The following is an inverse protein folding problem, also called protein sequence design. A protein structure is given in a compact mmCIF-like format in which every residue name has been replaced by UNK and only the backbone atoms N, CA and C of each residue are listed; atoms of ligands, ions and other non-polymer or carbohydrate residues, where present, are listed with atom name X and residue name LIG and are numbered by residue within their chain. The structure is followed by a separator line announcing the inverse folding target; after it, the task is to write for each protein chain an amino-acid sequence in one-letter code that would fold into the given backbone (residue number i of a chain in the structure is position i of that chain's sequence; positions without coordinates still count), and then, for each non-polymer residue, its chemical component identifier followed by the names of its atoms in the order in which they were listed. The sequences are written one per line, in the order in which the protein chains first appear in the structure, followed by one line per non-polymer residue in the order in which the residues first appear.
data_IF_549696227704
#
_entry.id   IF_549696227704
#
_cell.length_a   1.000
_cell.length_b   1.000
_cell.length_c   1.000
_cell.angle_alpha   90.00
_cell.angle_beta   90.00
_cell.angle_gamma   90.00
#
_symmetry.space_group_name_H-M   'P 1'
#
loop_
_entity.id
_entity.type
_entity.pdbx_description
1 polymer ?
#
# COMPACT_ATOMS: atom_id res chain seq x y z
N UNK A 1 -19.65 19.89 10.56
CA UNK A 1 -18.14 19.37 10.30
C UNK A 1 -17.75 20.87 9.83
N UNK A 2 -16.23 21.10 10.17
CA UNK A 2 -15.45 22.66 10.11
C UNK A 2 -15.68 22.70 8.28
N UNK A 3 -16.11 23.96 7.60
CA UNK A 3 -16.23 24.24 6.36
C UNK A 3 -15.14 23.70 5.16
N UNK A 4 -13.76 23.42 6.07
CA UNK A 4 -12.61 23.27 5.47
C UNK A 4 -12.77 21.41 4.94
N UNK A 5 -13.28 20.85 5.98
CA UNK A 5 -13.68 19.11 5.86
C UNK A 5 -14.64 19.04 5.00
N UNK A 6 -15.84 19.56 5.25
CA UNK A 6 -16.93 19.24 3.90
C UNK A 6 -16.21 20.04 2.63
N UNK A 7 -15.79 21.06 1.99
CA UNK A 7 -15.37 21.74 0.71
C UNK A 7 -14.05 20.06 0.53
N UNK A 8 -13.98 19.45 0.90
CA UNK A 8 -12.78 18.65 1.43
C UNK A 8 -13.22 17.21 0.32
N UNK A 9 -14.18 16.87 1.33
CA UNK A 9 -15.15 15.77 1.21
C UNK A 9 -15.67 16.04 0.08
N UNK A 10 -16.73 16.87 -0.64
CA UNK A 10 -17.79 17.45 -1.82
C UNK A 10 -16.50 17.16 -3.34
N UNK A 11 -15.26 17.78 -2.55
CA UNK A 11 -14.27 17.67 -3.53
C UNK A 11 -13.58 16.04 -4.13
N UNK A 12 -14.18 15.54 -3.12
CA UNK A 12 -13.32 13.79 -2.84
C UNK A 12 -14.80 13.19 -3.65
N UNK A 13 -15.83 13.54 -3.66
CA UNK A 13 -17.08 12.85 -4.20
C UNK A 13 -17.10 13.10 -5.61
N UNK A 14 -16.91 14.29 -5.71
CA UNK A 14 -16.57 14.78 -7.55
C UNK A 14 -15.70 13.92 -7.92
N UNK A 15 -14.45 13.82 -7.62
CA UNK A 15 -13.12 12.97 -8.11
C UNK A 15 -13.63 11.86 -8.67
N UNK A 16 -14.34 10.81 -7.75
CA UNK A 16 -14.62 9.88 -8.10
C UNK A 16 -14.81 9.12 -9.61
N UNK A 17 -14.00 8.44 -9.94
CA UNK A 17 -14.00 7.58 -11.48
C UNK A 17 -15.16 6.80 -11.86
N UNK A 18 -15.62 6.78 -12.60
CA UNK A 18 -17.32 5.41 -12.91
C UNK A 18 -16.72 4.59 -13.05
N UNK A 19 -16.01 3.84 -12.44
CA UNK A 19 -14.98 2.51 -12.16
C UNK A 19 -15.45 2.35 -10.28
N UNK A 20 -15.84 3.58 -10.10
CA UNK A 20 -16.07 3.63 -8.42
C UNK A 20 -14.54 3.76 -7.32
N UNK A 21 -13.37 3.69 -8.32
CA UNK A 21 -12.11 4.50 -7.82
C UNK A 21 -12.16 5.71 -7.89
N UNK A 22 -10.51 6.40 -7.40
CA UNK A 22 -10.32 7.26 -7.53
C UNK A 22 -8.63 7.16 -8.13
N UNK A 23 -7.95 8.07 -9.28
CA UNK A 23 -7.18 8.32 -9.13
C UNK A 23 -6.06 9.36 -8.67
N UNK A 24 -5.26 9.89 -8.66
CA UNK A 24 -4.31 10.77 -7.73
C UNK A 24 -4.69 12.02 -8.10
N UNK A 25 -4.82 12.71 -9.20
CA UNK A 25 -5.07 13.99 -9.81
C UNK A 25 -6.39 14.04 -10.32
N UNK A 26 -6.77 13.38 -11.07
CA UNK A 26 -7.77 13.58 -12.29
C UNK A 26 -9.20 12.76 -12.10
N UNK A 27 -10.16 12.90 -12.75
CA UNK A 27 -11.16 11.64 -12.87
C UNK A 27 -11.14 10.93 -14.27
N UNK A 28 -11.12 9.73 -14.02
CA UNK A 28 -11.31 8.83 -15.48
C UNK A 28 -10.29 9.14 -16.45
N UNK A 29 -9.10 9.54 -16.07
CA UNK A 29 -7.69 9.49 -16.73
C UNK A 29 -7.09 8.30 -17.26
N UNK A 30 -8.21 7.33 -18.16
CA UNK A 30 -7.56 6.12 -18.23
C UNK A 30 -7.81 5.72 -19.60
N UNK A 31 -7.93 6.78 -20.87
CA UNK A 31 -7.62 6.22 -22.12
C UNK A 31 -6.15 5.96 -23.17
N UNK A 32 -6.38 4.59 -22.75
CA UNK A 32 -5.09 3.68 -23.11
C UNK A 32 -4.27 3.68 -24.60
N UNK A 33 -5.32 4.30 -25.39
CA UNK A 33 -4.63 4.95 -26.41
C UNK A 33 -3.62 5.89 -26.58
N UNK A 34 -3.49 6.67 -25.51
CA UNK A 34 -2.71 7.80 -25.21
C UNK A 34 -1.38 6.71 -24.94
N UNK A 35 -1.40 5.75 -24.24
CA UNK A 35 0.07 4.91 -23.79
C UNK A 35 1.04 4.29 -24.97
N UNK A 36 -0.02 4.53 -26.27
CA UNK A 36 0.49 3.41 -27.66
C UNK A 36 1.66 4.45 -28.15
N UNK A 37 1.82 5.73 -28.21
CA UNK A 37 2.17 7.05 -28.70
C UNK A 37 3.90 6.78 -28.52
N UNK A 38 4.86 6.48 -28.96
CA UNK A 38 6.30 6.54 -28.89
C UNK A 38 6.81 7.38 -27.67
N UNK A 39 6.34 8.87 -27.62
CA UNK A 39 6.56 9.55 -26.13
C UNK A 39 6.36 8.83 -24.95
N UNK A 40 6.20 7.96 -25.17
CA UNK A 40 5.14 6.94 -23.79
C UNK A 40 6.19 6.08 -23.29
N UNK A 41 7.51 6.13 -23.11
CA UNK A 41 8.58 4.88 -23.32
C UNK A 41 9.04 5.07 -21.83
N UNK A 42 8.53 5.82 -20.85
CA UNK A 42 9.07 6.01 -19.58
C UNK A 42 8.21 5.91 -18.97
N UNK A 43 7.80 5.29 -17.51
CA UNK A 43 6.82 5.40 -16.65
C UNK A 43 5.46 5.60 -17.25
N UNK A 44 4.35 5.59 -16.23
CA UNK A 44 3.27 5.67 -16.99
C UNK A 44 2.51 7.14 -17.35
N UNK A 45 2.09 7.09 -17.90
CA UNK A 45 1.49 8.75 -18.65
C UNK A 45 -0.04 8.86 -18.60
N UNK A 46 -0.64 8.02 -17.76
CA UNK A 46 -2.03 8.05 -17.40
C UNK A 46 -2.23 7.86 -15.78
N UNK A 47 -3.36 8.51 -15.41
CA UNK A 47 -3.54 8.46 -13.50
C UNK A 47 -5.13 7.51 -13.65
N UNK A 48 -4.97 6.73 -14.18
CA UNK A 48 -5.90 5.60 -13.21
C UNK A 48 -6.14 5.34 -12.03
N UNK A 49 -7.61 4.99 -11.66
CA UNK A 49 -7.60 5.03 -10.53
C UNK A 49 -6.76 4.03 -9.84
N UNK A 50 -6.38 3.61 -8.42
CA UNK A 50 -5.75 2.84 -7.64
C UNK A 50 -6.70 2.44 -6.69
N UNK A 51 -6.06 0.84 -6.43
CA UNK A 51 -6.42 0.78 -4.80
C UNK A 51 -5.87 1.55 -3.63
N UNK A 52 -4.68 1.99 -3.48
CA UNK A 52 -3.79 2.49 -2.24
C UNK A 52 -5.08 4.12 -2.14
N UNK A 53 -4.56 4.99 -3.34
CA UNK A 53 -5.53 6.21 -2.97
C UNK A 53 -7.08 5.71 -2.67
N UNK A 54 -7.55 4.97 -3.27
CA UNK A 54 -8.78 4.60 -2.89
C UNK A 54 -9.43 4.06 -1.65
N UNK A 55 -8.16 3.33 -1.34
CA UNK A 55 -8.06 3.01 0.28
C UNK A 55 -8.29 4.26 1.21
N UNK A 56 -7.37 4.90 0.93
CA UNK A 56 -6.87 6.08 1.82
C UNK A 56 -8.39 7.07 1.90
N UNK A 57 -9.08 7.13 1.05
CA UNK A 57 -10.58 7.83 0.77
C UNK A 57 -10.95 7.45 1.12
N UNK A 58 -11.32 5.85 1.03
CA UNK A 58 -12.66 5.04 2.11
C UNK A 58 -12.21 5.31 3.83
N UNK A 59 -10.90 5.17 3.97
CA UNK A 59 -10.49 5.05 5.47
C UNK A 59 -11.10 6.82 6.19
N UNK A 60 -10.55 7.41 5.29
CA UNK A 60 -11.14 8.98 5.67
C UNK A 60 -12.46 9.23 6.04
N UNK A 61 -13.22 9.02 4.73
CA UNK A 61 -14.80 8.80 4.78
C UNK A 61 -15.34 7.83 5.78
N UNK A 62 -14.66 6.80 6.33
CA UNK A 62 -14.75 5.76 7.45
C UNK A 62 -14.91 7.00 8.71
N UNK A 63 -13.68 7.71 8.98
CA UNK A 63 -13.66 8.86 9.96
C UNK A 63 -14.56 9.32 10.40
N UNK A 64 -15.08 10.16 9.18
CA UNK A 64 -15.94 11.40 8.89
C UNK A 64 -17.50 11.32 9.25
N UNK A 65 -17.20 9.26 9.24
CA UNK A 65 -18.90 8.91 9.21
C UNK A 65 -19.68 8.98 7.87
N UNK A 66 -19.13 9.01 6.92
CA UNK A 66 -19.66 8.30 5.68
C UNK A 66 -19.34 7.24 5.68
N UNK A 67 -20.84 6.36 5.84
CA UNK A 67 -21.17 4.62 5.97
C UNK A 67 -20.52 4.19 4.26
N UNK A 68 -20.72 2.83 4.96
CA UNK A 68 -20.44 1.48 3.48
C UNK A 68 -21.67 2.08 2.88
N UNK A 69 -22.98 2.41 3.14
CA UNK A 69 -23.90 2.62 2.23
C UNK A 69 -24.25 3.92 1.24
N UNK A 70 -23.60 4.73 1.69
CA UNK A 70 -23.56 5.96 0.72
C UNK A 70 -22.81 5.61 -0.97
N UNK A 71 -23.72 6.01 -1.89
CA UNK A 71 -23.56 5.84 -3.21
C UNK A 71 -22.20 5.83 -3.73
N UNK A 72 -21.15 6.19 -3.01
CA UNK A 72 -20.08 6.75 -3.43
C UNK A 72 -18.79 5.44 -2.61
N UNK A 73 -19.22 5.05 -1.23
CA UNK A 73 -18.71 3.98 -0.98
C UNK A 73 -18.91 2.88 -1.32
N UNK A 74 -20.31 2.77 -1.89
CA UNK A 74 -20.64 0.70 -2.62
C UNK A 74 -19.79 1.13 -3.83
N UNK A 75 -19.50 2.02 -4.44
CA UNK A 75 -19.14 1.73 -5.61
C UNK A 75 -17.36 1.42 -5.70
N UNK A 76 -16.92 2.02 -4.75
CA UNK A 76 -15.54 2.50 -4.10
C UNK A 76 -15.29 0.67 -3.32
N UNK A 77 -16.48 0.15 -2.81
CA UNK A 77 -16.20 -1.29 -2.21
C UNK A 77 -16.17 -2.03 -3.20
N UNK A 78 -16.93 -2.28 -4.09
CA UNK A 78 -16.90 -2.90 -5.56
C UNK A 78 -15.66 -2.54 -6.33
N UNK A 79 -15.24 -1.81 -6.35
CA UNK A 79 -13.93 -1.10 -6.85
C UNK A 79 -12.42 -2.29 -6.42
N UNK A 80 -12.45 -2.23 -5.21
CA UNK A 80 -11.79 -2.53 -4.07
C UNK A 80 -11.70 -4.25 -4.50
N UNK A 81 -12.82 -4.99 -3.96
CA UNK A 81 -13.00 -6.36 -4.41
C UNK A 81 -12.98 -6.71 -5.87
N UNK A 82 -12.92 -5.80 -6.26
CA UNK A 82 -12.94 -6.46 -8.15
C UNK A 82 -10.91 -6.26 -8.26
N UNK A 83 -10.46 -5.55 -7.62
CA UNK A 83 -8.94 -5.21 -7.71
C UNK A 83 -8.00 -6.16 -7.26
N UNK A 84 -8.63 -7.06 -5.54
CA UNK A 84 -7.79 -8.22 -5.19
C UNK A 84 -7.46 -9.56 -5.90
N UNK A 85 -6.08 -9.57 -5.75
CA UNK A 85 -5.56 -10.84 -6.24
C UNK A 85 -6.14 -11.97 -6.13
N UNK A 86 -5.51 -12.66 -7.10
CA UNK A 86 -6.07 -14.36 -6.61
C UNK A 86 -5.45 -14.72 -5.25
N UNK A 87 -4.47 -14.23 -5.17
CA UNK A 87 -3.71 -14.79 -3.23
C UNK A 87 -4.27 -14.33 -2.34
N UNK A 88 -4.61 -12.86 -2.55
CA UNK A 88 -5.73 -12.10 -1.65
C UNK A 88 -5.10 -10.74 -1.12
N UNK A 89 -3.61 -9.93 -2.16
CA UNK A 89 -3.32 -9.21 -2.01
C UNK A 89 -3.60 -7.99 -2.68
N UNK A 90 -3.29 -7.00 -2.30
CA UNK A 90 -3.65 -5.63 -3.20
C UNK A 90 -2.37 -4.82 -3.70
N UNK A 91 -2.58 -4.69 -5.17
CA UNK A 91 -1.05 -3.95 -5.49
C UNK A 91 -1.12 -2.46 -4.79
N UNK A 92 -0.25 -1.95 -4.81
CA UNK A 92 0.22 -0.55 -4.16
C UNK A 92 0.88 -0.06 -5.29
N UNK A 93 0.04 1.27 -5.82
CA UNK A 93 0.92 1.84 -6.89
C UNK A 93 1.84 3.05 -6.68
N UNK A 94 1.64 3.40 -5.47
CA UNK A 94 2.51 4.68 -5.01
C UNK A 94 3.14 4.46 -3.57
N UNK A 95 3.24 2.89 -2.82
CA UNK A 95 3.62 2.44 -2.08
C UNK A 95 4.27 1.23 -2.47
N UNK A 96 5.60 0.43 -1.96
CA UNK A 96 6.10 -0.95 -2.58
C UNK A 96 5.44 -1.91 -1.34
N UNK A 97 5.13 -2.65 -2.28
CA UNK A 97 3.69 -2.78 -2.62
C UNK A 97 2.54 -3.14 -2.75
N UNK A 98 2.38 -4.64 -2.88
CA UNK A 98 1.62 -5.51 -2.17
C UNK A 98 1.28 -5.41 -0.59
N UNK A 99 2.38 -5.18 0.10
CA UNK A 99 2.33 -5.22 1.57
C UNK A 99 1.78 -3.85 1.81
N UNK A 100 2.04 -2.25 1.27
CA UNK A 100 1.44 -1.09 1.00
C UNK A 100 -0.44 -1.17 0.60
N UNK A 101 -0.52 -1.92 -0.70
CA UNK A 101 -1.84 -1.97 -0.93
C UNK A 101 -2.95 -2.71 0.30
N UNK A 102 -2.22 -3.98 0.65
CA UNK A 102 -2.87 -4.71 1.67
C UNK A 102 -3.22 -3.67 2.68
N UNK A 103 -1.95 -3.14 3.22
CA UNK A 103 -2.23 -2.50 4.78
C UNK A 103 -2.29 -1.00 4.59
N UNK A 104 -2.87 -0.66 3.56
CA UNK A 104 -3.71 0.81 3.39
C UNK A 104 -5.47 -0.15 2.86
N UNK A 105 -5.78 -1.00 2.25
CA UNK A 105 -6.79 -1.05 2.07
C UNK A 105 -7.42 -1.62 3.62
N UNK A 106 -6.64 -2.79 4.55
CA UNK A 106 -7.65 -3.59 5.98
C UNK A 106 -8.35 -2.51 6.60
N UNK A 107 -7.31 -1.26 7.09
CA UNK A 107 -8.01 -0.10 7.87
C UNK A 107 -9.45 0.39 7.32
N UNK A 108 -8.95 0.48 5.98
CA UNK A 108 -10.04 1.31 4.78
C UNK A 108 -11.15 0.80 5.15
N UNK A 109 -11.28 -0.20 4.88
CA UNK A 109 -12.65 -2.03 5.45
C UNK A 109 -12.57 -1.63 6.98
N UNK A 110 -12.16 -1.38 7.67
CA UNK A 110 -12.05 -1.48 9.36
C UNK A 110 -12.86 -0.36 9.77
N UNK A 111 -12.61 1.25 8.87
CA UNK A 111 -12.94 2.29 9.19
C UNK A 111 -14.48 2.74 8.78
N UNK A 112 -14.82 1.86 7.51
CA UNK A 112 -16.46 2.15 7.57
C UNK A 112 -17.26 0.74 7.61
N UNK A 113 -16.74 0.22 9.10
CA UNK A 113 -17.37 -1.20 9.87
C UNK A 113 -18.02 -2.25 8.89
N UNK A 114 -17.05 -2.15 7.70
CA UNK A 114 -17.32 -3.92 6.88
C UNK A 114 -17.18 -4.50 7.68
N UNK A 115 -17.61 -6.33 7.59
CA UNK A 115 -17.53 -7.02 8.56
C UNK A 115 -15.80 -7.64 8.17
N UNK A 116 -15.12 -7.61 9.30
CA UNK A 116 -14.30 -8.12 9.08
C UNK A 116 -13.41 -9.89 9.06
N UNK A 117 -14.70 -10.18 9.14
CA UNK A 117 -14.51 -12.00 8.75
C UNK A 117 -14.93 -11.90 7.56
N UNK A 118 -15.44 -11.53 6.50
CA UNK A 118 -15.34 -11.85 5.37
C UNK A 118 -14.10 -12.62 4.57
N UNK A 119 -14.66 -13.43 3.69
CA UNK A 119 -13.47 -14.67 3.33
C UNK A 119 -12.43 -13.74 2.57
N UNK A 120 -12.87 -12.60 1.60
CA UNK A 120 -11.92 -11.99 0.78
C UNK A 120 -10.75 -11.02 1.48
N UNK A 121 -11.41 -10.91 3.30
CA UNK A 121 -10.54 -10.06 3.99
C UNK A 121 -9.53 -10.93 5.02
N UNK A 122 -10.47 -11.98 5.24
CA UNK A 122 -9.38 -13.08 5.58
C UNK A 122 -8.64 -13.55 5.32
N UNK A 123 -8.59 -13.90 3.23
CA UNK A 123 -7.25 -14.15 2.90
C UNK A 123 -6.43 -13.20 2.81
N UNK A 124 -6.80 -11.76 2.62
CA UNK A 124 -6.13 -10.85 2.69
C UNK A 124 -4.94 -10.66 3.82
N UNK A 125 -5.51 -11.18 5.48
CA UNK A 125 -4.56 -11.21 6.51
C UNK A 125 -3.92 -12.67 6.32
N UNK A 126 -4.40 -13.69 5.63
CA UNK A 126 -3.35 -15.20 5.67
C UNK A 126 -2.22 -14.75 4.77
N UNK A 127 -2.23 -13.70 4.08
CA UNK A 127 -1.75 -13.16 2.96
C UNK A 127 -0.62 -12.85 3.16
N UNK A 128 -0.75 -11.39 4.02
CA UNK A 128 0.12 -11.05 5.37
C UNK A 128 0.99 -11.78 6.62
N UNK A 129 0.09 -12.54 6.95
CA UNK A 129 0.92 -13.96 7.78
C UNK A 129 1.99 -14.52 6.77
N UNK A 130 1.85 -15.46 5.70
CA UNK A 130 2.36 -15.97 5.03
C UNK A 130 3.85 -14.83 4.60
N UNK A 131 3.97 -13.78 4.61
CA UNK A 131 4.69 -12.79 4.08
C UNK A 131 5.81 -12.55 4.69
N UNK A 132 5.59 -12.84 6.58
CA UNK A 132 5.91 -12.48 7.86
C UNK A 132 7.54 -13.16 7.42
N UNK A 133 8.14 -12.01 7.60
CA UNK A 133 10.26 -12.23 7.62
C UNK A 133 10.52 -13.14 8.99
N UNK A 134 11.67 -14.07 8.57
CA UNK A 134 12.12 -15.10 10.28
C UNK A 134 12.33 -13.94 11.38
N UNK A 135 12.37 -12.33 10.90
CA UNK A 135 13.13 -11.67 11.72
C UNK A 135 11.79 -10.62 12.35
N UNK A 136 10.46 -11.36 12.41
CA UNK A 136 9.58 -10.81 12.61
C UNK A 136 8.90 -9.28 12.24
N UNK A 137 9.81 -9.33 10.89
CA UNK A 137 9.30 -8.04 10.18
C UNK A 137 8.61 -8.19 8.73
N UNK A 138 8.03 -6.94 8.16
CA UNK A 138 8.10 -7.73 6.51
C UNK A 138 8.62 -6.75 5.70
N UNK A 139 9.25 -7.19 4.65
CA UNK A 139 9.90 -6.80 3.88
C UNK A 139 9.25 -6.62 2.42
N UNK A 140 9.22 -5.70 1.32
CA UNK A 140 8.97 -5.86 0.22
C UNK A 140 10.29 -5.25 -1.15
N UNK A 141 10.36 -5.90 -1.83
CA UNK A 141 11.65 -5.18 -3.09
C UNK A 141 10.49 -4.59 -3.72
N UNK A 142 11.14 -3.54 -4.39
CA UNK A 142 11.10 -2.60 -5.84
C UNK A 142 10.95 -3.38 -6.58
N UNK A 143 11.52 -4.90 -6.65
CA UNK A 143 11.60 -5.95 -7.62
C UNK A 143 10.01 -6.20 -7.86
N UNK A 144 9.38 -6.44 -6.98
CA UNK A 144 7.75 -6.80 -6.96
C UNK A 144 7.20 -6.13 -8.07
N UNK A 145 7.09 -5.15 -8.81
CA UNK A 145 6.98 -4.20 -9.29
C UNK A 145 6.97 -4.95 -10.98
N UNK A 146 8.11 -5.97 -11.12
CA UNK A 146 8.68 -6.68 -12.42
C UNK A 146 8.54 -8.39 -12.12
N UNK A 147 8.46 -8.73 -11.27
CA UNK A 147 8.00 -10.23 -11.08
C UNK A 147 7.29 -10.12 -9.81
N UNK A 148 5.82 -11.22 -10.31
CA UNK A 148 5.20 -11.64 -9.37
C UNK A 148 5.89 -12.55 -8.49
N UNK A 149 6.71 -13.32 -8.36
CA UNK A 149 7.34 -14.09 -7.73
C UNK A 149 8.23 -13.35 -6.87
N UNK A 150 8.36 -12.09 -6.93
CA UNK A 150 8.66 -11.10 -5.52
C UNK A 150 7.88 -10.43 -4.61
N UNK A 151 6.57 -11.00 -5.10
CA UNK A 151 5.18 -10.10 -4.21
C UNK A 151 5.76 -10.12 -2.79
N UNK A 152 5.54 -9.60 -1.49
CA UNK A 152 4.98 -9.68 -0.51
C UNK A 152 6.88 -10.15 0.17
N UNK A 153 7.94 -10.14 -0.66
CA UNK A 153 9.41 -10.39 -0.19
C UNK A 153 10.44 -9.09 -0.51
N UNK A 154 11.16 -9.20 0.30
CA UNK A 154 12.13 -8.70 0.98
C UNK A 154 13.01 -8.49 2.14
N UNK A 155 13.96 -7.27 2.29
CA UNK A 155 14.50 -7.05 3.58
C UNK A 155 13.47 -6.86 4.46
N UNK A 156 13.22 -6.61 6.01
CA UNK A 156 12.09 -6.44 6.13
C UNK A 156 12.81 -5.01 6.81
N UNK A 157 11.30 -3.82 6.37
CA UNK A 157 11.65 -2.48 6.96
C UNK A 157 10.49 -2.21 7.51
N UNK A 158 11.39 -0.91 8.51
CA UNK A 158 10.35 0.03 9.48
C UNK A 158 9.10 0.11 9.24
N UNK A 159 8.67 0.47 7.65
CA UNK A 159 8.28 1.10 7.09
C UNK A 159 6.65 0.25 6.57
N UNK A 160 7.09 -0.82 6.17
CA UNK A 160 6.76 -2.75 5.53
C UNK A 160 6.26 -3.07 6.56
N UNK A 161 6.86 -3.16 7.42
CA UNK A 161 6.46 -3.90 8.82
C UNK A 161 5.05 -3.32 9.55
N UNK A 162 4.98 -1.87 10.07
CA UNK A 162 3.83 -1.27 10.10
C UNK A 162 2.94 -0.99 9.19
N UNK A 163 2.94 -1.22 8.15
CA UNK A 163 2.00 -1.04 7.05
C UNK A 163 0.91 -2.69 7.36
N UNK A 164 2.11 -3.56 7.37
CA UNK A 164 1.49 -5.13 7.62
C UNK A 164 1.09 -5.41 8.77
N UNK A 165 1.11 -4.34 10.20
CA UNK A 165 0.86 -4.10 11.33
C UNK A 165 -0.81 -3.40 11.76
N UNK A 166 -0.38 -2.57 10.85
CA UNK A 166 -1.92 -1.74 10.91
C UNK A 166 -3.26 -2.66 10.06
N UNK A 167 -2.49 -3.30 8.95
CA UNK A 167 -3.53 -4.48 8.48
C UNK A 167 -4.08 -5.34 9.27
N UNK A 168 -3.23 -6.03 9.79
CA UNK A 168 -3.41 -7.44 10.86
C UNK A 168 -3.93 -6.62 12.22
N UNK A 169 -3.86 -5.73 12.52
CA UNK A 169 -4.53 -5.02 13.42
C UNK A 169 -6.15 -4.81 13.46
N UNK A 170 -6.12 -4.22 11.98
CA UNK A 170 -7.74 -3.76 11.70
C UNK A 170 -8.22 -5.05 11.60
N UNK A 171 -8.03 -6.18 11.58
CA UNK A 171 -8.29 -7.28 11.17
C UNK A 171 -8.64 -8.30 12.40
N UNK A 172 -7.96 -8.34 13.34
CA UNK A 172 -7.83 -8.08 15.05
C UNK A 172 -8.27 -9.63 15.32
N UNK A 173 -7.57 -10.74 14.54
CA UNK A 173 -7.98 -12.20 14.53
C UNK A 173 -6.87 -12.27 15.53
N UNK A 174 -7.43 -13.27 16.54
CA UNK A 174 -6.72 -13.76 17.89
C UNK A 174 -5.72 -14.36 17.50
N UNK A 175 -5.94 -15.47 16.63
CA UNK A 175 -4.93 -16.18 15.54
C UNK A 175 -3.54 -15.57 15.39
N UNK A 176 -4.04 -14.06 15.27
CA UNK A 176 -2.81 -13.37 14.72
C UNK A 176 -1.86 -13.13 15.45
N UNK A 177 -2.30 -12.51 16.55
CA UNK A 177 -1.44 -12.42 18.00
C UNK A 177 -0.23 -12.67 18.25
N UNK A 178 0.29 -13.62 17.99
CA UNK A 178 1.89 -14.14 18.13
C UNK A 178 2.54 -13.64 16.81
N UNK A 179 1.96 -13.04 15.22
CA UNK A 179 2.31 -13.20 14.34
C UNK A 179 2.96 -11.06 14.46
N UNK A 180 1.83 -10.38 15.28
CA UNK A 180 1.58 -9.06 15.42
C UNK A 180 2.56 -8.55 16.52
N UNK A 181 3.11 -9.62 17.55
CA UNK A 181 3.57 -9.30 18.55
C UNK A 181 5.32 -9.69 18.20
N UNK A 182 5.33 -10.35 17.56
CA UNK A 182 7.07 -10.79 16.62
C UNK A 182 6.91 -9.17 16.07
N UNK A 183 5.87 -9.10 14.91
CA UNK A 183 6.35 -7.60 14.01
C UNK A 183 6.73 -6.20 15.09
N UNK A 184 5.53 -6.16 16.35
CA UNK A 184 5.77 -4.90 17.42
C UNK A 184 7.78 -5.22 17.97
N UNK A 185 7.41 -6.61 18.13
CA UNK A 185 9.18 -6.60 18.71
C UNK A 185 10.29 -6.34 17.46
N UNK A 186 10.29 -6.70 16.43
CA UNK A 186 11.07 -6.31 14.70
C UNK A 186 11.27 -5.10 15.11
N UNK A 187 10.11 -3.65 15.53
CA UNK A 187 10.27 -2.52 15.65
C UNK A 187 10.86 -1.93 16.57
N UNK A 188 10.81 -2.23 17.82
CA UNK A 188 11.23 -2.10 19.15
C UNK A 188 12.76 -2.18 19.39
N UNK A 189 13.32 -3.47 18.87
CA UNK A 189 14.09 -3.61 18.76
C UNK A 189 15.32 -3.10 17.68
N UNK A 190 14.52 -2.65 17.00
CA UNK A 190 15.40 -1.88 16.07
C UNK A 190 15.34 -0.21 16.08
N UNK A 191 14.50 0.24 16.79
CA UNK A 191 14.49 1.67 16.82
C UNK A 191 15.91 2.13 17.68
N UNK A 192 16.44 3.13 17.60
CA UNK A 192 17.65 3.81 17.63
C UNK A 192 17.54 5.24 17.73
N UNK A 193 17.29 6.02 19.37
CA UNK A 193 17.13 7.04 19.51
C UNK A 193 15.92 8.13 18.74
N UNK A 194 14.73 6.96 18.94
CA UNK A 194 13.40 7.38 18.45
C UNK A 194 13.52 7.52 16.88
N UNK A 195 14.17 6.73 15.95
CA UNK A 195 14.12 6.40 14.66
C UNK A 195 14.18 4.99 14.56
N UNK A 196 13.99 4.52 13.31
CA UNK A 196 14.68 3.51 12.86
C UNK A 196 15.52 3.75 11.51
N UNK A 197 16.39 3.14 10.77
CA UNK A 197 17.50 3.30 9.82
C UNK A 197 15.94 2.20 8.66
N UNK A 198 16.17 2.60 7.75
CA UNK A 198 15.84 2.56 6.35
C UNK A 198 16.15 2.89 5.02
N UNK A 199 17.23 2.23 4.82
CA UNK A 199 18.03 2.44 3.36
C UNK A 199 16.92 2.17 2.10
N UNK A 200 16.28 0.80 2.02
CA UNK A 200 15.61 0.26 1.24
C UNK A 200 14.45 1.57 0.83
N UNK A 201 14.23 1.70 -0.34
CA UNK A 201 12.89 3.29 -0.89
C UNK A 201 11.51 1.86 -0.69
N UNK A 202 10.75 2.86 0.01
CA UNK A 202 9.35 2.08 -0.14
C UNK A 202 8.60 2.70 -0.85
N UNK A 203 8.51 4.19 -0.92
CA UNK A 203 7.98 4.72 -2.43
C UNK A 203 8.01 4.53 -3.93
N UNK A 204 6.89 4.71 -4.60
CA UNK A 204 7.30 4.85 -5.89
C UNK A 204 6.11 5.78 -6.59
N UNK A 205 6.82 6.47 -7.67
CA UNK A 205 6.12 7.63 -8.19
C UNK A 205 5.37 6.76 -9.53
N UNK A 206 7.19 5.90 -10.58
CA UNK A 206 6.65 5.26 -11.36
C UNK A 206 6.46 3.54 -10.86
N UNK A 207 6.07 2.65 -11.41
CA UNK A 207 6.87 1.31 -10.96
C UNK A 207 6.76 0.42 -12.21
N UNK A 208 7.04 1.09 -13.02
CA UNK A 208 7.52 0.70 -14.30
C UNK A 208 7.17 -1.07 -15.24
N UNK A 209 6.41 -0.88 -15.02
CA UNK A 209 5.44 -1.72 -16.07
C UNK A 209 5.06 -2.01 -17.19
N UNK A 210 5.13 -0.53 -17.68
CA UNK A 210 5.49 -0.56 -19.35
C UNK A 210 7.00 -0.67 -19.88
N UNK A 211 6.90 -0.04 -21.24
CA UNK A 211 7.88 -0.52 -22.16
C UNK A 211 9.17 0.69 -21.87
N UNK A 212 10.06 0.66 -21.05
CA UNK A 212 11.35 1.10 -20.50
C UNK A 212 12.83 0.83 -21.59
N UNK A 213 13.43 1.85 -21.27
CA UNK A 213 14.74 1.58 -22.45
C UNK A 213 15.33 -0.01 -22.34
N UNK A 214 16.28 -0.67 -23.17
CA UNK A 214 16.68 -1.65 -22.44
C UNK A 214 18.23 -1.57 -21.60
N UNK A 215 18.23 -2.29 -20.51
CA UNK A 215 19.10 -2.12 -19.50
C UNK A 215 20.39 -3.06 -20.00
N UNK A 216 21.20 -3.02 -20.29
CA UNK A 216 21.81 -4.07 -20.50
C UNK A 216 22.77 -4.31 -19.13
N UNK A 217 21.80 -5.63 -18.49
CA UNK A 217 22.22 -6.28 -17.02
C UNK A 217 23.44 -6.54 -16.99
N UNK A 218 24.70 -7.05 -18.38
CA UNK A 218 26.08 -6.92 -18.41
C UNK A 218 26.94 -5.86 -17.72
N UNK A 219 26.68 -4.58 -17.69
CA UNK A 219 27.32 -3.47 -17.08
C UNK A 219 27.58 -3.83 -15.50
N UNK A 220 29.03 -3.54 -15.29
CA UNK A 220 29.90 -3.72 -14.31
C UNK A 220 29.17 -2.84 -13.56
N UNK A 221 29.28 -1.69 -13.95
CA UNK A 221 28.64 -0.14 -13.07
C UNK A 221 27.48 -0.32 -12.65
N UNK A 222 26.48 -1.60 -13.28
CA UNK A 222 25.15 -1.35 -12.65
C UNK A 222 25.03 -0.81 -11.05
N UNK A 223 25.42 -2.32 -10.40
CA UNK A 223 25.07 -2.12 -9.03
C UNK A 223 25.70 -1.29 -8.13
N UNK A 224 26.52 -0.64 -8.79
CA UNK A 224 27.41 0.62 -7.76
C UNK A 224 26.41 1.70 -8.42
N UNK A 225 25.59 2.14 -9.51
CA UNK A 225 24.58 3.28 -9.66
C UNK A 225 23.39 2.75 -9.37
N UNK A 226 23.06 1.66 -9.24
CA UNK A 226 22.05 1.15 -8.30
C UNK A 226 22.04 0.25 -7.10
N UNK A 227 21.56 1.13 -5.83
CA UNK A 227 21.68 0.27 -4.80
C UNK A 227 20.99 -0.94 -4.36
N UNK A 228 19.99 -1.15 -5.22
CA UNK A 228 18.95 -2.10 -4.79
C UNK A 228 18.34 -2.93 -6.49
N UNK A 229 19.46 -2.82 -6.60
CA UNK A 229 19.07 -3.98 -8.03
C UNK A 229 18.42 -3.00 -9.29
N UNK A 230 18.86 -3.44 -11.04
CA UNK A 230 18.47 -3.77 -11.99
C UNK A 230 16.66 -2.95 -12.16
N UNK A 231 15.65 -3.51 -11.16
CA UNK A 231 14.59 -2.93 -11.40
C UNK A 231 14.38 -1.58 -11.40
N UNK A 232 15.37 -0.51 -10.31
CA UNK A 232 15.04 0.75 -10.19
C UNK A 232 15.64 1.70 -11.48
N UNK A 233 15.96 0.86 -12.82
CA UNK A 233 16.27 1.10 -13.79
C UNK A 233 15.04 1.83 -14.60
N UNK A 234 13.87 0.99 -14.53
CA UNK A 234 12.64 1.09 -15.16
C UNK A 234 11.54 2.12 -14.70
N UNK A 235 11.85 2.03 -13.48
CA UNK A 235 10.67 2.17 -12.17
C UNK A 235 11.09 3.86 -11.61
N UNK A 236 10.66 4.82 -11.63
CA UNK A 236 10.92 6.31 -10.57
C UNK A 236 10.61 5.54 -8.75
N UNK A 237 11.50 5.52 -8.46
CA UNK A 237 10.95 4.71 -6.82
C UNK A 237 11.60 6.17 -5.95
N UNK A 238 10.82 6.60 -4.98
CA UNK A 238 10.77 7.75 -4.17
C UNK A 238 11.30 7.26 -2.31
N UNK A 239 12.52 7.95 -2.05
CA UNK A 239 12.35 7.57 -0.75
C UNK A 239 11.53 8.92 -0.08
N UNK A 240 10.20 8.01 0.84
CA UNK A 240 9.98 8.66 1.54
C UNK A 240 10.93 8.80 2.67
N UNK A 241 11.63 9.48 3.52
CA UNK A 241 12.27 9.55 4.56
C UNK A 241 11.80 9.71 5.93
N UNK A 242 10.37 10.15 5.77
CA UNK A 242 9.89 10.34 6.98
C UNK A 242 9.20 8.77 6.93
N UNK A 243 8.96 7.90 6.07
CA UNK A 243 8.14 6.82 6.75
C UNK A 243 8.60 5.97 7.46
N UNK A 244 9.70 5.78 7.67
CA UNK A 244 10.72 5.03 8.60
C UNK A 244 10.67 5.29 9.74
N UNK A 245 9.67 6.70 10.20
CA UNK A 245 8.84 7.23 11.38
C UNK A 245 7.61 6.90 12.08
N UNK A 246 6.74 7.73 10.84
CA UNK A 246 5.19 8.34 10.88
C UNK A 246 4.96 6.44 11.07
N UNK A 247 4.99 5.65 10.57
CA UNK A 247 4.19 4.51 10.05
C UNK A 247 4.60 3.47 11.22
N UNK A 248 5.83 3.40 11.93
CA UNK A 248 6.08 2.51 12.61
C UNK A 248 5.26 2.90 14.71
N UNK A 249 5.15 4.24 14.13
CA UNK A 249 4.33 4.58 15.41
C UNK A 249 2.89 4.71 15.25
N UNK A 250 2.82 4.93 14.20
CA UNK A 250 0.79 4.58 14.31
C UNK A 250 0.54 3.12 14.54
N UNK A 251 1.57 2.53 13.60
CA UNK A 251 1.11 0.73 14.15
C UNK A 251 1.15 0.59 15.30
N UNK A 252 2.03 0.75 15.86
CA UNK A 252 2.18 0.49 17.45
C UNK A 252 0.95 1.32 18.46
N UNK A 253 0.93 2.28 17.75
CA UNK A 253 -0.51 2.94 18.45
C UNK A 253 -1.86 2.25 18.15
N UNK A 254 -2.05 1.60 17.09
CA UNK A 254 -2.98 0.97 16.99
C UNK A 254 -2.93 -0.63 17.53
N UNK A 255 -1.91 -1.19 17.58
CA UNK A 255 -1.80 -2.42 17.83
C UNK A 255 -2.13 -2.18 19.68
N UNK A 256 -1.46 -1.12 20.46
CA UNK A 256 -1.53 -1.03 21.23
C UNK A 256 -3.00 -0.73 21.80
N UNK A 257 -4.11 -0.05 20.97
CA UNK A 257 -5.13 0.40 20.91
C UNK A 257 -6.30 -0.97 20.98
N UNK A 258 -5.94 -1.99 19.94
CA UNK A 258 -6.19 -3.19 19.64
C UNK A 258 -6.08 -4.30 20.98
N UNK A 259 -5.00 -4.20 21.17
CA UNK A 259 -4.52 -5.07 22.65
C UNK A 259 -5.56 -4.54 23.94
N UNK A 260 -5.71 -3.32 23.69
CA UNK A 260 -6.40 -2.75 25.18
C UNK A 260 -8.00 -2.82 24.98
N UNK A 261 -8.41 -2.84 23.85
CA UNK A 261 -10.05 -3.10 23.67
C UNK A 261 -10.71 -4.37 23.52
N UNK A 262 -9.18 -5.67 23.48
CA UNK A 262 -10.28 -6.93 23.61
C UNK A 262 -9.83 -7.47 25.14
#
# INVERSE_FOLDING_TARGET
METAIEKGLNWLIGMQCKNGGWGAFDKDNDKQILTKIPFCDFGEALDPPSVDVTAHIIEAFGKLGIGKNHPSMVRALDYIKAEQEADGAWFGRWGVNYVYGTGAVLPALEAIGEDMTQPYIRKASDWLILHQNPDGGWGESCASYMDPKQMGRGKSTASQTAWALMGLAAVGRAEDERAIADGVQFLIERQKDGTWEEPEYTGTGFPGYGVGATIKLNDPLLQERLKQGPELSRAFMINYNLYRHYFPLMAMGRVRKMMAGA
#
